data_IF_211206074509
#
_entry.id   IF_211206074509
#
_cell.length_a   1.000
_cell.length_b   1.000
_cell.length_c   1.000
_cell.angle_alpha   90.00
_cell.angle_beta   90.00
_cell.angle_gamma   90.00
#
_symmetry.space_group_name_H-M   'P 1'
#
loop_
_entity.id
_entity.type
_entity.pdbx_description
1 polymer ?
#
# COMPACT_ATOMS: atom_id res chain seq x y z
N UNK A 1 24.38 -46.62 9.87
CA UNK A 1 23.19 -46.06 9.88
C UNK A 1 23.37 -44.45 9.25
N UNK A 2 22.54 -44.59 8.43
CA UNK A 2 22.59 -42.76 7.88
C UNK A 2 20.97 -42.48 7.38
N UNK A 3 20.98 -41.44 8.16
CA UNK A 3 19.76 -40.52 8.06
C UNK A 3 18.86 -40.70 6.56
N UNK A 4 18.23 -41.00 6.23
CA UNK A 4 17.18 -40.53 5.02
C UNK A 4 16.74 -39.31 5.14
N UNK A 5 17.18 -37.71 5.07
CA UNK A 5 16.80 -36.64 4.65
C UNK A 5 15.30 -36.94 3.54
N UNK A 6 13.80 -37.09 4.75
CA UNK A 6 13.03 -37.05 3.99
C UNK A 6 12.74 -35.69 3.25
N UNK A 7 13.12 -35.37 1.96
CA UNK A 7 12.54 -34.45 1.56
C UNK A 7 11.16 -33.83 1.29
N UNK A 8 10.93 -33.41 2.68
CA UNK A 8 9.36 -32.93 2.27
C UNK A 8 8.94 -32.23 0.79
N UNK A 9 8.25 -32.85 0.06
CA UNK A 9 6.70 -32.42 -0.96
C UNK A 9 6.55 -31.11 -0.67
N UNK A 10 7.05 -30.15 -0.83
CA UNK A 10 6.48 -28.63 -1.31
C UNK A 10 5.20 -28.97 -2.11
N UNK A 11 4.03 -29.45 -1.20
CA UNK A 11 2.59 -29.11 -2.18
C UNK A 11 2.99 -27.45 -2.87
N UNK A 12 2.73 -28.09 -4.66
CA UNK A 12 2.87 -27.01 -5.09
C UNK A 12 1.32 -26.02 -4.95
N UNK A 13 1.50 -24.72 -4.18
CA UNK A 13 -0.01 -24.36 -4.51
C UNK A 13 -0.15 -23.77 -5.72
N UNK A 14 -1.56 -23.86 -6.20
CA UNK A 14 -2.04 -23.92 -7.68
C UNK A 14 -2.49 -22.57 -7.36
N UNK A 15 -2.15 -21.18 -7.98
CA UNK A 15 -2.49 -19.91 -8.04
C UNK A 15 -3.56 -19.99 -9.19
N UNK A 16 -4.62 -19.14 -8.81
CA UNK A 16 -5.00 -18.11 -7.33
C UNK A 16 -5.75 -18.82 -6.85
N UNK A 17 -5.39 -18.95 -5.43
CA UNK A 17 -6.07 -19.11 -4.31
C UNK A 17 -6.40 -17.98 -3.47
N UNK A 18 -7.83 -18.60 -2.13
CA UNK A 18 -8.04 -17.88 -1.59
C UNK A 18 -7.32 -17.86 -0.21
N UNK A 19 -6.66 -16.72 0.08
CA UNK A 19 -6.02 -16.34 1.18
C UNK A 19 -6.86 -16.38 2.70
N UNK A 20 -8.07 -15.62 2.61
CA UNK A 20 -9.18 -15.49 3.55
C UNK A 20 -10.43 -15.69 3.10
N UNK A 21 -11.23 -16.27 3.29
CA UNK A 21 -12.59 -16.59 3.13
C UNK A 21 -13.24 -15.33 3.28
N UNK A 22 -13.72 -15.34 5.08
CA UNK A 22 -14.15 -14.37 6.20
C UNK A 22 -14.02 -13.07 6.06
N UNK A 23 -14.89 -12.41 5.58
CA UNK A 23 -15.22 -10.73 5.14
C UNK A 23 -15.62 -10.13 6.91
N UNK A 24 -15.28 -9.32 6.67
CA UNK A 24 -16.03 -8.16 8.11
C UNK A 24 -17.16 -8.20 7.63
N UNK A 25 -18.12 -7.89 8.44
CA UNK A 25 -19.48 -7.75 8.32
C UNK A 25 -19.74 -6.35 7.81
N UNK A 26 -19.13 -5.27 8.20
CA UNK A 26 -19.24 -4.08 7.77
C UNK A 26 -18.96 -4.38 6.03
N UNK A 27 -18.27 -5.14 5.21
CA UNK A 27 -17.80 -5.46 4.22
C UNK A 27 -18.77 -6.46 3.41
N UNK A 28 -19.62 -6.80 3.87
CA UNK A 28 -20.50 -8.40 3.35
C UNK A 28 -21.51 -7.03 2.51
N UNK A 29 -21.64 -7.59 1.16
CA UNK A 29 -22.49 -6.93 0.38
C UNK A 29 -23.43 -8.51 -0.54
N UNK A 30 -24.61 -8.02 -1.12
CA UNK A 30 -25.41 -8.82 -1.71
C UNK A 30 -25.08 -9.79 -2.74
N UNK A 31 -24.66 -10.75 -2.94
CA UNK A 31 -24.37 -11.67 -4.32
C UNK A 31 -25.36 -10.35 -5.58
N UNK A 32 -23.85 -9.88 -6.06
CA UNK A 32 -23.99 -9.05 -7.59
C UNK A 32 -25.09 -9.72 -8.69
N UNK A 33 -26.12 -9.04 -9.46
CA UNK A 33 -27.10 -9.59 -10.00
C UNK A 33 -26.04 -9.87 -11.13
N UNK A 34 -25.31 -9.20 -12.06
CA UNK A 34 -24.58 -9.34 -13.21
C UNK A 34 -23.48 -10.25 -13.01
N UNK A 35 -22.90 -10.66 -11.75
CA UNK A 35 -22.48 -12.58 -11.70
C UNK A 35 -23.62 -13.54 -11.64
N UNK A 36 -24.68 -12.98 -10.69
CA UNK A 36 -25.59 -14.35 -10.73
C UNK A 36 -26.33 -14.32 -12.65
N UNK A 37 -26.57 -13.28 -13.55
CA UNK A 37 -26.94 -13.34 -14.76
C UNK A 37 -26.05 -14.29 -16.02
N UNK A 38 -24.35 -13.82 -15.43
CA UNK A 38 -23.31 -14.44 -15.88
C UNK A 38 -23.18 -15.70 -15.72
N UNK A 39 -23.37 -16.09 -14.37
CA UNK A 39 -23.02 -17.38 -14.12
C UNK A 39 -24.53 -18.44 -13.48
N UNK A 40 -25.60 -18.39 -14.02
CA UNK A 40 -26.79 -19.29 -13.37
C UNK A 40 -26.54 -20.34 -12.78
N UNK A 41 -26.31 -21.20 -11.66
CA UNK A 41 -26.51 -21.91 -11.01
C UNK A 41 -24.82 -22.44 -10.72
N UNK A 42 -24.43 -20.92 -10.22
CA UNK A 42 -23.26 -21.12 -9.88
C UNK A 42 -23.00 -20.87 -8.39
N UNK A 43 -22.27 -21.59 -7.47
CA UNK A 43 -22.03 -20.95 -6.35
C UNK A 43 -21.60 -19.83 -5.85
N UNK A 44 -21.84 -18.51 -5.79
CA UNK A 44 -21.34 -17.12 -6.16
C UNK A 44 -21.11 -17.07 -4.10
N UNK A 45 -19.84 -16.74 -4.12
CA UNK A 45 -19.51 -16.25 -2.41
C UNK A 45 -18.48 -15.32 -2.36
N UNK A 46 -18.76 -14.30 -1.90
CA UNK A 46 -17.60 -13.19 -1.60
C UNK A 46 -16.60 -13.56 -0.55
N UNK A 47 -15.46 -13.31 -0.48
CA UNK A 47 -13.85 -13.67 -0.37
C UNK A 47 -13.25 -12.23 0.04
N UNK A 48 -12.45 -12.06 1.63
CA UNK A 48 -11.42 -10.94 2.09
C UNK A 48 -10.42 -11.58 1.13
N UNK A 49 -10.13 -12.23 0.85
CA UNK A 49 -8.16 -11.96 0.24
C UNK A 49 -7.76 -13.08 -0.26
N UNK A 50 -7.61 -12.54 -1.85
CA UNK A 50 -7.08 -13.98 -2.71
C UNK A 50 -5.45 -13.34 -2.77
N UNK A 51 -4.96 -14.56 -3.29
CA UNK A 51 -3.53 -14.78 -3.57
C UNK A 51 -3.73 -14.55 -5.35
N UNK A 52 -3.11 -14.01 -5.79
CA UNK A 52 -2.99 -13.84 -7.17
C UNK A 52 -1.39 -15.33 -7.71
N UNK A 53 -0.74 -14.85 -6.71
CA UNK A 53 0.88 -15.28 -6.98
C UNK A 53 1.56 -15.48 -5.12
N UNK A 54 2.61 -15.67 -5.52
CA UNK A 54 3.59 -15.92 -3.65
C UNK A 54 3.54 -14.08 -2.87
N UNK A 55 3.35 -13.41 -3.92
CA UNK A 55 3.98 -11.63 -3.33
C UNK A 55 2.69 -11.04 -3.37
N UNK A 56 1.71 -11.26 -4.53
CA UNK A 56 0.42 -10.62 -4.83
C UNK A 56 -0.98 -10.83 -4.49
N UNK A 57 -1.21 -10.39 -2.76
CA UNK A 57 -2.77 -10.15 -2.23
C UNK A 57 -3.15 -9.28 -2.36
N UNK A 58 -4.59 -9.71 -3.18
CA UNK A 58 -5.36 -8.65 -3.06
C UNK A 58 -6.45 -8.86 -2.18
N UNK A 59 -6.65 -7.26 -1.63
CA UNK A 59 -7.75 -7.12 -0.82
C UNK A 59 -8.52 -5.98 -1.38
N UNK A 60 -9.81 -5.85 -0.16
CA UNK A 60 -10.32 -4.44 -0.38
C UNK A 60 -9.48 -2.63 -0.48
N UNK A 61 -9.66 -2.34 -1.08
CA UNK A 61 -8.59 -1.04 -1.00
C UNK A 61 -7.45 -1.44 -1.78
N UNK A 62 -7.83 -2.30 -2.34
CA UNK A 62 -6.14 -2.35 -3.05
C UNK A 62 -6.20 -2.14 -4.39
N UNK A 63 -5.25 -1.45 -5.10
CA UNK A 63 -5.20 -1.07 -6.80
C UNK A 63 -4.38 -2.03 -7.17
N UNK A 64 -5.54 -2.19 -8.47
CA UNK A 64 -5.06 -3.16 -9.68
C UNK A 64 -4.94 -2.54 -10.91
N UNK A 65 -3.67 -3.14 -11.66
CA UNK A 65 -3.86 -2.96 -12.76
C UNK A 65 -4.52 -4.22 -14.01
N UNK A 66 -5.38 -3.91 -14.67
CA UNK A 66 -6.03 -4.83 -15.60
C UNK A 66 -5.93 -4.39 -16.51
N UNK A 67 -6.87 -5.35 -17.49
CA UNK A 67 -7.31 -4.98 -19.33
C UNK A 67 -8.96 -5.48 -18.87
N UNK A 68 -9.64 -4.83 -19.85
CA UNK A 68 -10.36 -5.22 -20.35
C UNK A 68 -10.52 -5.48 -21.57
N UNK A 69 -10.88 -6.69 -21.70
CA UNK A 69 -11.09 -7.15 -23.55
C UNK A 69 -12.08 -6.70 -24.33
N UNK A 70 -11.84 -6.11 -25.24
CA UNK A 70 -12.24 -5.50 -26.91
C UNK A 70 -12.48 -4.19 -26.93
N UNK A 71 -12.17 -3.35 -28.42
CA UNK A 71 -11.50 -3.80 -29.21
C UNK A 71 -10.17 -4.00 -29.00
N UNK A 72 -9.50 -2.71 -27.92
CA UNK A 72 -8.21 -2.36 -27.78
C UNK A 72 -7.71 -2.93 -26.47
N UNK A 73 -6.89 -3.79 -26.10
CA UNK A 73 -6.20 -3.53 -24.70
C UNK A 73 -6.14 -2.13 -23.98
N UNK A 74 -6.97 -1.40 -23.44
CA UNK A 74 -6.90 -0.99 -22.75
C UNK A 74 -6.79 -0.54 -21.20
N UNK A 75 -5.43 -0.59 -20.72
CA UNK A 75 -5.03 -0.93 -19.67
C UNK A 75 -5.98 -0.20 -18.90
N UNK A 76 -6.69 -0.24 -17.70
CA UNK A 76 -7.25 0.56 -16.57
C UNK A 76 -6.65 0.05 -15.49
N UNK A 77 -7.00 1.30 -14.42
CA UNK A 77 -6.22 0.88 -13.21
C UNK A 77 -7.64 1.26 -12.09
N UNK A 78 -8.04 0.48 -10.92
CA UNK A 78 -8.84 0.39 -10.57
C UNK A 78 -8.90 0.25 -8.97
N UNK A 79 -9.74 0.62 -7.96
CA UNK A 79 -9.63 -0.01 -5.97
C UNK A 79 -10.61 -1.24 -6.24
N UNK A 80 -10.58 -2.30 -5.62
CA UNK A 80 -10.93 -2.82 -5.36
C UNK A 80 -11.85 -2.48 -4.21
N UNK A 81 -13.27 -2.97 -4.95
CA UNK A 81 -14.63 -2.88 -3.82
C UNK A 81 -14.90 -4.48 -2.83
N UNK A 82 -14.59 -5.87 -4.02
CA UNK A 82 -14.64 -6.45 -3.13
C UNK A 82 -14.72 -7.96 -4.26
N UNK A 83 -14.38 -8.65 -3.47
CA UNK A 83 -13.87 -10.32 -4.47
C UNK A 83 -14.93 -11.29 -4.71
N UNK A 84 -15.29 -11.78 -4.91
CA UNK A 84 -16.00 -13.05 -5.53
C UNK A 84 -15.81 -14.39 -6.29
N UNK A 85 -15.65 -15.30 -5.38
CA UNK A 85 -15.19 -16.43 -5.73
C UNK A 85 -16.67 -17.23 -6.26
N UNK A 86 -16.34 -17.96 -7.95
CA UNK A 86 -17.72 -18.06 -8.57
C UNK A 86 -17.18 -19.47 -8.74
N UNK A 87 -17.92 -20.44 -8.26
CA UNK A 87 -17.87 -22.14 -8.66
C UNK A 87 -18.65 -23.03 -9.15
N UNK A 88 -18.29 -23.50 -9.88
CA UNK A 88 -19.42 -25.02 -10.04
C UNK A 88 -18.99 -26.28 -9.51
N UNK A 89 -19.55 -27.26 -8.98
CA UNK A 89 -19.26 -28.46 -8.30
C UNK A 89 -18.01 -29.32 -9.37
N UNK A 90 -17.27 -29.96 -9.19
CA UNK A 90 -16.62 -30.34 -9.97
C UNK A 90 -15.41 -29.57 -11.17
N UNK A 91 -15.55 -28.49 -10.57
CA UNK A 91 -14.35 -27.41 -11.47
C UNK A 91 -13.93 -26.36 -11.13
N UNK A 92 -12.79 -25.98 -11.63
CA UNK A 92 -12.05 -25.03 -11.56
C UNK A 92 -12.65 -24.09 -10.91
N UNK A 93 -12.46 -23.15 -9.57
CA UNK A 93 -13.09 -21.99 -9.17
C UNK A 93 -12.45 -20.80 -10.47
N UNK A 94 -13.26 -20.01 -10.51
CA UNK A 94 -13.51 -18.43 -11.05
C UNK A 94 -13.28 -17.46 -9.92
N UNK A 95 -12.25 -16.67 -9.86
CA UNK A 95 -12.26 -15.10 -9.47
C UNK A 95 -12.75 -14.11 -10.20
N UNK A 96 -13.30 -13.33 -9.39
CA UNK A 96 -14.19 -11.75 -10.26
C UNK A 96 -14.08 -10.89 -8.86
N UNK A 97 -13.71 -9.74 -9.57
CA UNK A 97 -12.87 -8.49 -8.59
C UNK A 97 -13.84 -7.34 -9.12
N UNK A 98 -14.51 -6.62 -8.11
CA UNK A 98 -15.80 -5.59 -8.41
C UNK A 98 -14.14 -4.85 -8.10
N UNK A 99 -14.09 -3.28 -9.16
CA UNK A 99 -13.68 -2.40 -8.99
C UNK A 99 -14.15 -1.75 -9.64
N UNK A 100 -13.71 -0.15 -8.14
CA UNK A 100 -14.17 1.46 -9.02
C UNK A 100 -12.67 1.75 -9.67
N UNK A 101 -13.35 2.51 -11.40
CA UNK A 101 -12.28 2.58 -12.43
C UNK A 101 -11.88 4.05 -11.84
N UNK A 102 -10.46 4.03 -11.97
CA UNK A 102 -9.87 5.09 -11.61
C UNK A 102 -9.48 5.91 -13.55
N UNK A 103 -9.63 7.18 -13.72
CA UNK A 103 -8.54 7.73 -14.71
C UNK A 103 -7.31 8.15 -14.11
N UNK A 104 -6.12 8.25 -15.63
CA UNK A 104 -4.83 8.85 -14.90
C UNK A 104 -5.00 10.39 -15.34
N UNK A 105 -4.49 11.39 -14.60
CA UNK A 105 -4.60 12.45 -14.52
C UNK A 105 -2.94 12.99 -14.70
N UNK A 106 -2.85 14.31 -14.87
CA UNK A 106 -1.23 14.89 -14.70
C UNK A 106 -0.12 14.22 -13.91
N UNK A 107 0.81 14.64 -14.23
CA UNK A 107 1.88 14.15 -13.04
C UNK A 107 1.90 15.31 -11.82
N UNK A 108 1.57 15.38 -10.60
CA UNK A 108 0.93 16.01 -9.42
C UNK A 108 2.23 16.61 -9.54
N UNK A 109 2.17 18.50 -9.22
CA UNK A 109 2.98 19.48 -9.28
C UNK A 109 3.68 19.24 -7.37
N UNK A 110 3.29 18.72 -6.25
CA UNK A 110 3.74 18.92 -5.55
C UNK A 110 4.29 17.71 -5.49
N UNK A 111 3.74 16.26 -5.23
CA UNK A 111 4.71 15.17 -5.10
C UNK A 111 5.53 14.64 -6.33
N UNK A 112 5.56 15.30 -7.48
CA UNK A 112 5.98 15.07 -8.96
C UNK A 112 5.66 13.75 -9.57
N UNK A 113 5.19 12.72 -8.97
CA UNK A 113 4.53 11.73 -9.21
C UNK A 113 3.03 11.82 -10.18
N UNK A 114 2.13 10.53 -10.67
CA UNK A 114 1.10 10.27 -11.02
C UNK A 114 0.08 10.44 -10.44
N UNK A 115 -0.80 11.55 -10.89
CA UNK A 115 -1.57 11.22 -10.05
C UNK A 115 -2.80 10.93 -10.99
N UNK A 116 -4.02 9.90 -9.65
CA UNK A 116 -5.70 9.35 -10.42
C UNK A 116 -6.61 10.14 -9.97
N UNK A 117 -7.42 10.00 -10.40
CA UNK A 117 -8.76 10.53 -10.38
C UNK A 117 -9.99 9.26 -10.50
N UNK A 118 -10.53 9.22 -9.31
CA UNK A 118 -11.89 8.11 -8.89
C UNK A 118 -12.86 8.51 -9.77
N UNK A 119 -13.40 7.79 -10.63
CA UNK A 119 -14.20 7.57 -11.69
C UNK A 119 -16.00 6.94 -11.18
N UNK A 120 -16.85 7.62 -11.59
CA UNK A 120 -17.98 6.85 -11.06
C UNK A 120 -18.55 5.81 -11.49
N UNK A 121 -17.72 4.72 -12.28
CA UNK A 121 -17.53 3.78 -13.08
C UNK A 121 -17.14 2.44 -11.99
N UNK A 122 -17.70 1.29 -12.17
CA UNK A 122 -17.42 0.31 -11.70
C UNK A 122 -17.34 -1.24 -12.83
N UNK A 123 -16.38 -2.20 -12.65
CA UNK A 123 -16.83 -2.94 -13.29
C UNK A 123 -15.95 -4.78 -12.63
N UNK A 124 -16.40 -5.78 -13.29
CA UNK A 124 -15.91 -6.66 -12.45
C UNK A 124 -15.01 -6.83 -13.70
N UNK A 125 -14.08 -7.79 -13.08
CA UNK A 125 -13.10 -7.77 -13.99
C UNK A 125 -12.14 -9.52 -13.51
N UNK A 126 -12.02 -10.17 -14.27
CA UNK A 126 -11.66 -11.76 -13.95
C UNK A 126 -10.13 -11.89 -13.35
N UNK A 127 -10.18 -12.12 -12.30
CA UNK A 127 -8.28 -12.80 -11.65
C UNK A 127 -7.25 -12.51 -13.16
N UNK A 128 -7.30 -13.70 -13.84
CA UNK A 128 -6.38 -13.73 -15.29
C UNK A 128 -6.19 -12.34 -15.46
N UNK A 129 -7.07 -11.41 -16.05
CA UNK A 129 -6.59 -10.28 -16.47
C UNK A 129 -6.29 -9.34 -15.49
N UNK A 130 -5.99 -9.44 -14.54
CA UNK A 130 -5.29 -8.18 -13.42
C UNK A 130 -3.67 -9.07 -14.00
N UNK A 131 -2.91 -7.53 -14.26
CA UNK A 131 -1.64 -7.26 -14.66
C UNK A 131 -0.82 -7.37 -13.46
N UNK A 132 -1.18 -6.43 -12.99
CA UNK A 132 -0.22 -5.89 -11.34
C UNK A 132 -1.11 -5.22 -10.31
N UNK A 133 -0.82 -5.72 -9.05
CA UNK A 133 -1.46 -4.28 -7.86
C UNK A 133 -0.21 -3.40 -8.51
N UNK A 134 -0.99 -2.43 -7.82
CA UNK A 134 -0.21 -0.85 -7.83
C UNK A 134 -0.43 -0.33 -5.99
N UNK A 135 1.35 0.00 -5.61
CA UNK A 135 0.83 0.89 -4.47
C UNK A 135 0.84 2.72 -4.68
N UNK A 136 -0.76 2.83 -4.12
CA UNK A 136 -1.20 3.85 -4.41
C UNK A 136 -1.48 4.44 -3.14
N UNK A 137 -0.93 5.59 -3.07
CA UNK A 137 -1.42 7.04 -1.86
C UNK A 137 -1.99 7.90 -2.17
N UNK A 138 -2.81 8.36 -0.94
CA UNK A 138 -4.50 9.48 -0.77
C UNK A 138 -3.11 10.35 -1.38
N UNK A 139 -4.08 11.47 -2.07
CA UNK A 139 -3.10 12.80 -1.97
C UNK A 139 -4.13 13.67 -1.25
N UNK A 140 -2.77 13.68 0.13
CA UNK A 140 -3.24 14.90 1.56
C UNK A 140 -2.79 16.01 0.76
N UNK A 141 -2.51 16.40 -0.07
CA UNK A 141 -1.61 17.66 0.13
C UNK A 141 -3.17 18.67 -0.80
N UNK A 142 -4.19 17.71 -1.68
CA UNK A 142 -5.30 18.23 -1.86
C UNK A 142 -6.30 17.66 -0.86
N UNK A 143 -6.48 16.53 -0.03
CA UNK A 143 -7.62 16.22 0.25
C UNK A 143 -7.95 17.02 1.36
N UNK A 144 -7.42 18.06 2.39
CA UNK A 144 -8.03 18.27 2.97
C UNK A 144 -7.88 17.40 4.52
N UNK A 145 -6.70 17.06 4.18
CA UNK A 145 -6.95 15.45 5.65
C UNK A 145 -6.65 16.28 7.07
N UNK A 146 -7.16 15.72 8.20
CA UNK A 146 -6.93 16.25 9.49
C UNK A 146 -6.38 15.64 9.98
N UNK A 147 -5.47 16.37 10.81
CA UNK A 147 -4.99 15.51 12.24
C UNK A 147 -5.80 16.00 13.61
N UNK A 148 -6.25 14.61 13.42
CA UNK A 148 -7.10 14.35 14.80
C UNK A 148 -6.45 13.81 16.11
N UNK A 149 -6.85 14.17 17.47
CA UNK A 149 -6.06 13.46 18.64
C UNK A 149 -6.93 12.90 18.94
N UNK A 150 -7.27 11.63 18.43
CA UNK A 150 -8.19 10.14 18.77
C UNK A 150 -7.53 9.19 18.99
N UNK A 151 -6.17 8.73 18.69
CA UNK A 151 -5.45 7.58 19.15
C UNK A 151 -5.12 7.46 20.21
N UNK A 152 -5.22 6.54 21.32
CA UNK A 152 -5.19 6.34 22.74
C UNK A 152 -3.31 6.00 22.70
N UNK A 153 -2.53 6.89 23.20
CA UNK A 153 -1.17 6.45 23.34
C UNK A 153 -1.24 5.27 24.29
N UNK A 154 -0.18 4.29 23.58
CA UNK A 154 0.16 3.23 25.20
C UNK A 154 1.45 3.28 25.29
N UNK A 155 1.54 4.00 26.78
CA UNK A 155 3.04 4.41 27.08
C UNK A 155 3.30 2.84 27.96
N UNK A 156 4.70 1.99 27.63
CA UNK A 156 4.62 1.29 29.24
C UNK A 156 3.15 0.07 28.82
N UNK A 157 2.68 -0.28 28.16
CA UNK A 157 1.27 -1.24 27.80
C UNK A 157 0.36 -1.08 28.29
N UNK A 158 0.58 0.49 29.45
CA UNK A 158 -0.59 0.96 29.74
C UNK A 158 -1.35 2.31 28.75
N UNK A 159 -2.42 2.16 28.85
CA UNK A 159 -3.46 3.03 28.01
C UNK A 159 -3.63 4.52 28.82
N UNK A 160 -2.46 5.67 27.85
CA UNK A 160 -2.02 6.43 28.38
C UNK A 160 -3.25 7.61 28.11
N UNK A 161 -4.21 8.88 28.92
CA UNK A 161 -4.91 9.87 29.27
C UNK A 161 -4.41 10.57 27.69
N UNK A 162 -3.29 10.16 27.32
CA UNK A 162 -2.98 11.49 25.61
C UNK A 162 -2.99 10.65 24.87
N UNK A 163 -3.93 11.51 24.43
CA UNK A 163 -4.36 11.00 22.95
C UNK A 163 -3.05 11.43 21.74
N UNK A 164 -2.57 10.70 21.25
CA UNK A 164 -1.93 10.97 19.89
C UNK A 164 -2.53 11.73 18.21
N UNK A 165 -1.94 12.50 17.44
CA UNK A 165 -2.39 12.61 16.30
C UNK A 165 -2.79 11.70 15.59
N UNK A 166 -3.78 11.62 14.99
CA UNK A 166 -4.26 10.73 13.51
C UNK A 166 -4.63 11.49 12.20
N UNK A 167 -4.30 10.92 11.21
CA UNK A 167 -4.78 11.47 9.85
C UNK A 167 -5.84 10.67 10.04
N UNK A 168 -6.47 11.30 9.74
CA UNK A 168 -8.11 11.52 8.76
C UNK A 168 -7.84 11.86 7.47
N UNK A 169 -8.12 10.85 6.61
CA UNK A 169 -7.79 11.13 5.05
C UNK A 169 -9.56 11.32 4.85
N UNK A 170 -9.60 12.83 4.45
CA UNK A 170 -10.90 13.06 3.59
C UNK A 170 -10.78 13.29 1.93
N UNK A 171 -11.94 13.34 1.35
CA UNK A 171 -11.82 13.46 -0.15
C UNK A 171 -11.30 12.52 -1.05
N UNK A 172 -11.65 11.40 -0.71
CA UNK A 172 -11.33 9.75 -1.38
C UNK A 172 -11.50 9.49 -2.64
N UNK A 173 -10.94 11.19 -3.66
CA UNK A 173 -11.46 10.82 -4.77
C UNK A 173 -9.93 11.33 -5.76
N UNK A 174 -8.73 11.54 -4.98
CA UNK A 174 -7.21 11.88 -5.36
C UNK A 174 -6.58 10.97 -5.08
N UNK A 175 -5.39 10.41 -6.07
CA UNK A 175 -4.50 9.44 -5.30
C UNK A 175 -3.09 9.72 -5.87
N UNK A 176 -2.14 9.30 -5.65
CA UNK A 176 -1.21 9.29 -6.14
C UNK A 176 -0.20 8.05 -6.14
N UNK A 177 0.34 7.34 -7.59
CA UNK A 177 0.85 6.35 -7.92
C UNK A 177 2.03 6.16 -7.18
N UNK A 178 2.29 5.34 -6.11
CA UNK A 178 3.94 5.53 -5.65
C UNK A 178 5.02 4.72 -7.05
N UNK A 179 5.78 6.33 -7.39
CA UNK A 179 6.84 5.65 -8.58
C UNK A 179 8.11 4.95 -8.41
N UNK A 180 8.23 5.08 -7.08
CA UNK A 180 9.51 3.49 -6.23
C UNK A 180 8.72 2.59 -5.37
N UNK A 181 7.44 2.50 -5.66
CA UNK A 181 7.60 0.94 -5.11
C UNK A 181 8.21 0.08 -5.50
N UNK A 182 8.97 -0.95 -4.29
CA UNK A 182 9.67 -2.63 -4.68
C UNK A 182 9.21 -3.80 -5.19
N UNK A 183 7.84 -3.14 -4.82
CA UNK A 183 6.72 -4.44 -6.16
C UNK A 183 6.29 -3.83 -7.16
N UNK A 184 6.24 -4.97 -8.10
CA UNK A 184 6.05 -4.40 -10.02
C UNK A 184 6.44 -3.23 -10.11
N UNK A 185 7.38 -2.73 -9.88
CA UNK A 185 7.96 -1.67 -10.09
C UNK A 185 7.85 -1.49 -11.91
N UNK A 186 8.61 -2.43 -12.53
CA UNK A 186 8.43 -1.97 -13.81
C UNK A 186 6.96 -1.44 -14.15
N UNK A 187 5.68 -2.16 -13.70
CA UNK A 187 4.29 -1.73 -13.97
C UNK A 187 4.08 -0.37 -13.40
N UNK A 188 4.33 -0.19 -12.49
CA UNK A 188 4.56 1.48 -11.52
C UNK A 188 4.79 2.70 -12.44
N UNK A 189 6.30 2.22 -13.09
CA UNK A 189 7.23 2.91 -14.23
C UNK A 189 6.29 3.15 -15.33
N UNK A 190 5.81 2.16 -15.88
CA UNK A 190 5.02 1.89 -17.55
C UNK A 190 3.58 2.66 -16.88
N UNK A 191 2.98 2.55 -15.96
CA UNK A 191 1.67 3.27 -16.03
C UNK A 191 1.67 4.82 -15.88
N UNK A 192 2.61 4.75 -15.16
CA UNK A 192 2.68 6.42 -13.98
C UNK A 192 3.46 7.29 -15.55
N UNK A 193 4.28 6.92 -16.14
CA UNK A 193 4.76 7.26 -17.76
C UNK A 193 5.16 9.29 -17.17
N UNK A 194 6.49 8.61 -16.53
CA UNK A 194 7.22 9.66 -15.39
C UNK A 194 8.27 9.70 -16.16
N UNK A 195 8.90 10.55 -17.37
CA UNK A 195 9.96 10.44 -17.21
C UNK A 195 11.25 11.16 -15.80
N UNK A 196 12.31 9.70 -15.60
CA UNK A 196 12.29 9.64 -14.56
C UNK A 196 14.20 10.07 -15.01
N UNK A 197 14.74 11.75 -15.22
CA UNK A 197 16.10 12.05 -15.51
C UNK A 197 17.14 11.07 -15.17
N UNK A 198 18.13 9.80 -15.54
CA UNK A 198 18.96 9.80 -15.01
C UNK A 198 19.98 10.64 -14.68
N UNK A 199 20.51 10.64 -13.71
CA UNK A 199 21.66 11.64 -12.53
C UNK A 199 22.41 11.17 -13.25
N UNK A 200 23.72 12.05 -13.73
CA UNK A 200 24.77 11.41 -14.35
C UNK A 200 25.54 11.01 -13.45
N UNK A 201 27.18 10.45 -13.86
CA UNK A 201 28.16 9.99 -12.98
C UNK A 201 28.06 10.60 -11.82
N UNK A 202 28.68 12.21 -12.49
CA UNK A 202 29.00 13.17 -11.62
C UNK A 202 27.92 13.59 -10.45
N UNK A 203 26.63 14.29 -10.99
CA UNK A 203 25.56 13.95 -10.08
C UNK A 203 25.26 13.05 -9.09
N UNK A 204 25.69 12.10 -9.27
CA UNK A 204 25.73 10.89 -8.48
C UNK A 204 26.78 11.00 -7.15
N UNK A 205 27.88 11.62 -7.62
CA UNK A 205 29.33 11.76 -6.77
C UNK A 205 28.57 13.07 -6.30
N UNK A 206 28.34 14.10 -6.39
CA UNK A 206 27.87 15.53 -5.78
C UNK A 206 26.55 15.17 -4.52
N UNK A 207 25.65 13.96 -4.90
CA UNK A 207 24.78 13.71 -4.01
C UNK A 207 25.26 12.69 -2.60
N UNK A 208 26.16 11.96 -3.40
CA UNK A 208 26.91 11.23 -2.28
C UNK A 208 27.87 12.39 -1.49
N UNK A 209 28.33 13.39 -1.86
CA UNK A 209 29.39 13.99 -1.25
C UNK A 209 28.63 14.92 -0.10
N UNK A 210 27.64 15.49 -0.90
CA UNK A 210 26.16 16.33 0.15
C UNK A 210 25.55 15.02 1.10
N UNK A 211 25.38 14.17 0.98
CA UNK A 211 24.53 13.37 1.84
C UNK A 211 25.60 13.10 2.69
N UNK A 212 26.69 12.47 2.55
CA UNK A 212 27.96 12.54 3.69
C UNK A 212 28.35 13.55 4.70
N UNK A 213 28.33 14.85 3.87
CA UNK A 213 28.93 16.03 4.65
C UNK A 213 27.07 16.78 5.47
N UNK A 214 25.94 16.26 4.84
CA UNK A 214 24.57 16.82 5.78
C UNK A 214 24.96 15.76 6.48
N UNK A 215 24.88 14.41 6.62
CA UNK A 215 24.97 13.83 7.60
C UNK A 215 25.77 14.00 8.71
N UNK A 216 27.13 13.91 8.84
CA UNK A 216 28.19 14.67 9.18
C UNK A 216 27.68 15.31 10.40
N UNK A 217 27.02 17.03 9.75
CA UNK A 217 26.43 17.58 10.05
C UNK A 217 25.40 17.61 11.05
N UNK A 218 24.60 16.42 11.17
CA UNK A 218 23.21 15.81 11.75
C UNK A 218 23.68 14.95 13.04
N UNK A 219 25.06 14.59 13.14
CA UNK A 219 25.43 13.96 14.06
C UNK A 219 26.60 14.98 15.37
N UNK A 220 26.94 15.61 14.64
CA UNK A 220 27.83 16.65 15.57
C UNK A 220 26.48 17.97 15.81
N UNK A 221 25.87 17.80 15.50
CA UNK A 221 24.30 18.40 16.20
C UNK A 221 23.94 17.71 17.14
N UNK A 222 23.42 16.53 17.14
CA UNK A 222 22.92 15.74 17.89
C UNK A 222 23.87 15.26 19.31
N UNK A 223 25.49 15.21 18.85
CA UNK A 223 26.20 14.87 19.66
C UNK A 223 26.19 16.08 20.46
N UNK A 224 26.99 17.55 20.03
CA UNK A 224 26.26 19.21 20.82
C UNK A 224 25.34 19.26 21.86
N UNK A 225 23.66 18.74 21.59
CA UNK A 225 23.16 18.75 22.12
C UNK A 225 23.26 18.02 23.23
N UNK A 226 23.72 16.72 22.89
CA UNK A 226 23.90 15.47 23.95
C UNK A 226 24.77 16.05 25.22
N UNK A 227 26.21 16.58 24.59
CA UNK A 227 27.11 17.48 25.59
C UNK A 227 26.13 18.43 26.47
N UNK A 228 25.51 19.93 25.81
CA UNK A 228 24.80 20.57 26.31
C UNK A 228 23.84 20.46 27.35
N UNK A 229 22.81 18.80 27.10
CA UNK A 229 22.00 18.52 27.95
C UNK A 229 22.47 17.73 28.99
N UNK A 230 24.18 17.52 29.05
CA UNK A 230 24.99 16.86 30.21
C UNK A 230 25.47 17.73 30.98
N UNK A 231 26.00 18.68 30.28
CA UNK A 231 26.18 20.33 31.03
C UNK A 231 25.18 20.94 31.94
N UNK A 232 24.30 20.58 31.61
CA UNK A 232 23.12 21.43 32.26
C UNK A 232 22.47 20.51 33.12
N UNK A 233 22.37 19.52 33.09
CA UNK A 233 21.95 18.44 34.25
C UNK A 233 23.38 18.43 35.32
N UNK A 234 24.60 18.93 34.91
CA UNK A 234 25.99 18.80 36.16
C UNK A 234 25.74 19.99 36.58
N UNK A 235 25.45 21.21 35.76
CA UNK A 235 25.31 22.65 36.46
C UNK A 235 24.21 22.46 37.58
N UNK A 236 23.24 21.74 37.57
CA UNK A 236 21.98 21.87 38.44
C UNK A 236 22.32 20.59 39.65
N UNK A 237 23.22 19.74 39.65
CA UNK A 237 23.99 19.43 40.75
C UNK A 237 25.37 20.01 41.47
N UNK A 238 25.31 21.23 41.65
CA UNK A 238 26.11 21.69 42.34
C UNK A 238 24.74 22.88 42.61
N UNK A 239 25.27 22.51 44.42
CA UNK A 239 24.61 22.85 45.53
C UNK A 239 25.20 24.06 46.43
N UNK A 240 24.69 25.21 46.31
CA UNK A 240 25.64 26.56 46.86
C UNK A 240 25.98 26.55 48.00
N UNK A 241 25.30 25.30 48.65
CA UNK A 241 25.64 25.65 50.36
C UNK A 241 26.90 24.57 50.80
N UNK A 242 27.66 24.80 49.96
CA UNK A 242 29.89 23.85 50.82
C UNK A 242 30.65 25.25 49.64
N UNK A 243 30.52 26.43 50.23
CA UNK A 243 31.63 27.38 50.65
C UNK A 243 31.13 28.47 51.40
N UNK A 244 31.45 27.22 52.75
CA UNK A 244 31.65 28.30 54.00
C UNK A 244 32.66 28.28 54.76
#
# INVERSE_FOLDING_TARGET
MHPRYARAMIASVGYPFVKKLKVAQIDQIATPEDLKIAHPGYNIQQISELNLNEKHVLKKNYFILFNITHPQEVQHIGSINSIWKVQKPFHQSMYFIHTTLFQKANKNSYYRMREIWRTPHSTFVNSQNIKAGLNVQHNCSRGECKLLETRIAVVERQKSTKKTLELTHTNTDHYIVNLASLSSAPSHRKFSDIVVDSAGPLNWVDAMHDGSKKWGMNVDKKEKRAKNKASTSSQARMDPDLMG
#
